data_IF_774087842537
#
_entry.id   IF_774087842537
#
_cell.length_a   1.000
_cell.length_b   1.000
_cell.length_c   1.000
_cell.angle_alpha   90.00
_cell.angle_beta   90.00
_cell.angle_gamma   90.00
#
_symmetry.space_group_name_H-M   'P 1'
#
loop_
_entity.id
_entity.type
_entity.pdbx_description
1 polymer ?
#
# COMPACT_ATOMS: atom_id res chain seq x y z
N UNK A 1 -25.65 -31.18 25.47
CA UNK A 1 -26.77 -30.54 25.36
C UNK A 1 -26.14 -29.30 25.76
N UNK A 2 -25.74 -27.92 24.85
CA UNK A 2 -25.58 -26.44 25.12
C UNK A 2 -24.97 -26.07 25.91
N UNK A 3 -23.90 -25.13 24.97
CA UNK A 3 -23.54 -23.39 25.90
C UNK A 3 -22.37 -23.94 26.44
N UNK A 4 -21.06 -23.69 25.98
CA UNK A 4 -20.70 -22.61 24.89
C UNK A 4 -20.55 -21.42 25.15
N UNK A 5 -20.54 -21.00 26.65
CA UNK A 5 -20.14 -19.62 26.57
C UNK A 5 -18.71 -19.32 26.53
N UNK A 6 -18.55 -18.69 25.10
CA UNK A 6 -17.22 -18.01 24.78
C UNK A 6 -16.65 -16.79 26.11
N UNK A 7 -15.44 -17.10 26.75
CA UNK A 7 -14.65 -16.24 26.92
C UNK A 7 -14.01 -15.68 26.29
N UNK A 8 -14.40 -14.65 25.93
CA UNK A 8 -13.78 -13.32 24.90
C UNK A 8 -13.04 -12.63 26.41
N UNK A 9 -12.12 -12.92 26.68
CA UNK A 9 -10.92 -12.01 27.06
C UNK A 9 -10.94 -10.51 26.38
N UNK A 10 -11.49 -9.38 25.98
CA UNK A 10 -11.21 -8.61 25.38
C UNK A 10 -10.05 -8.03 26.73
N UNK A 11 -8.64 -8.24 25.80
CA UNK A 11 -7.86 -7.30 26.67
C UNK A 11 -8.19 -5.98 25.77
N UNK A 12 -9.11 -5.17 26.66
CA UNK A 12 -9.22 -3.91 27.17
C UNK A 12 -7.88 -3.01 27.43
N UNK A 13 -6.87 -2.80 25.97
CA UNK A 13 -5.69 -2.04 26.30
C UNK A 13 -6.30 -0.17 25.88
N UNK A 14 -6.54 0.14 27.59
CA UNK A 14 -6.77 1.30 28.09
C UNK A 14 -5.72 2.05 26.97
N UNK A 15 -6.03 2.88 26.06
CA UNK A 15 -5.17 3.84 25.31
C UNK A 15 -5.72 4.74 26.37
N UNK A 16 -5.53 4.96 27.51
CA UNK A 16 -5.79 6.73 27.61
C UNK A 16 -4.72 6.56 28.98
N UNK A 17 -4.27 8.18 28.88
CA UNK A 17 -3.32 8.78 30.29
C UNK A 17 -2.06 8.25 29.68
N UNK A 18 -1.40 9.00 28.63
CA UNK A 18 -0.31 10.21 29.37
C UNK A 18 0.46 10.36 28.19
N UNK A 19 -0.26 11.16 26.45
CA UNK A 19 0.18 11.36 26.02
C UNK A 19 1.19 12.94 26.85
N UNK A 20 2.09 13.03 28.07
CA UNK A 20 3.29 13.52 27.83
C UNK A 20 3.69 13.84 26.75
N UNK A 21 3.32 15.15 25.72
CA UNK A 21 4.13 15.67 24.61
C UNK A 21 5.12 15.90 25.06
N UNK A 22 5.91 15.67 24.72
CA UNK A 22 7.53 16.68 24.55
C UNK A 22 7.11 17.48 23.77
N UNK A 23 6.46 18.64 24.47
CA UNK A 23 6.09 19.87 24.10
C UNK A 23 7.30 20.90 24.68
N UNK A 24 8.59 20.30 24.74
CA UNK A 24 9.61 21.43 24.89
C UNK A 24 10.29 21.47 22.91
N UNK A 25 9.44 20.85 22.28
CA UNK A 25 9.49 20.70 20.46
C UNK A 25 9.33 22.34 20.04
N UNK A 26 9.94 22.62 18.98
CA UNK A 26 10.19 23.80 17.69
C UNK A 26 8.82 24.15 17.52
N UNK A 27 8.01 23.19 17.41
CA UNK A 27 6.76 23.46 16.78
C UNK A 27 5.81 24.20 18.08
N UNK A 28 5.76 23.83 19.42
CA UNK A 28 4.66 24.43 20.36
C UNK A 28 3.99 25.49 19.71
N UNK A 29 4.71 26.88 19.48
CA UNK A 29 4.24 28.03 18.67
C UNK A 29 3.23 28.19 17.46
N UNK A 30 3.76 27.22 16.83
CA UNK A 30 3.15 27.07 15.95
C UNK A 30 2.10 25.60 15.79
N UNK A 31 2.07 25.13 16.60
CA UNK A 31 0.73 24.01 17.03
C UNK A 31 -0.71 25.35 17.75
N UNK A 32 0.10 26.00 18.66
CA UNK A 32 -0.92 27.28 19.32
C UNK A 32 -1.49 28.36 18.42
N UNK A 33 -0.78 28.19 17.09
CA UNK A 33 -1.61 29.24 15.96
C UNK A 33 -2.38 28.65 15.08
N UNK A 34 -2.38 27.67 15.17
CA UNK A 34 -3.67 26.94 14.53
C UNK A 34 -5.12 26.78 14.11
N UNK A 35 -5.91 27.41 13.44
CA UNK A 35 -6.89 27.28 13.11
C UNK A 35 -7.85 26.39 12.23
N UNK A 36 -8.67 25.86 13.09
CA UNK A 36 -9.74 25.12 12.85
C UNK A 36 -10.50 25.41 10.94
N UNK A 37 -10.12 26.68 10.18
CA UNK A 37 -10.41 26.64 9.08
C UNK A 37 -9.41 26.58 7.98
N UNK A 38 -8.46 26.42 8.51
CA UNK A 38 -7.02 25.91 7.70
C UNK A 38 -6.23 24.44 7.75
N UNK A 39 -6.83 23.92 7.10
CA UNK A 39 -6.08 22.58 6.75
C UNK A 39 -5.10 22.39 5.90
N UNK A 40 -4.22 23.69 5.14
CA UNK A 40 -3.18 23.44 4.74
C UNK A 40 -1.83 23.61 5.85
N UNK A 41 -2.25 24.64 7.29
CA UNK A 41 -1.68 24.43 8.17
C UNK A 41 -1.71 22.96 8.97
N UNK A 42 -2.21 22.69 9.01
CA UNK A 42 -2.51 20.80 9.75
C UNK A 42 -1.25 20.48 8.67
N UNK A 43 -1.63 20.49 7.85
CA UNK A 43 -0.88 19.52 6.63
C UNK A 43 0.50 20.09 6.36
N UNK A 44 1.32 21.50 6.72
CA UNK A 44 2.30 21.72 6.56
C UNK A 44 3.42 21.33 7.75
N UNK A 45 2.25 21.41 8.86
CA UNK A 45 2.96 21.27 10.00
C UNK A 45 3.47 19.78 10.24
N UNK A 46 2.53 19.27 9.71
CA UNK A 46 2.49 17.91 9.76
C UNK A 46 3.76 16.96 9.22
N UNK A 47 4.05 17.96 8.03
CA UNK A 47 5.33 17.82 7.12
C UNK A 47 6.48 18.00 7.83
N UNK A 48 6.45 18.80 8.76
CA UNK A 48 7.79 19.57 8.99
C UNK A 48 8.23 18.75 10.67
N UNK A 49 7.07 18.23 11.06
CA UNK A 49 7.01 17.05 12.21
C UNK A 49 7.38 16.03 12.08
N UNK A 50 7.14 15.09 10.75
CA UNK A 50 7.61 14.09 10.25
C UNK A 50 8.59 14.12 9.52
N UNK A 51 9.37 14.99 9.16
CA UNK A 51 10.42 15.17 8.43
C UNK A 51 11.55 15.29 9.66
N UNK A 52 11.06 16.02 10.98
CA UNK A 52 11.98 15.97 11.95
C UNK A 52 11.73 15.15 13.06
N UNK A 53 11.19 13.90 12.64
CA UNK A 53 10.14 13.30 13.58
C UNK A 53 11.54 12.19 14.35
N UNK A 54 12.04 12.12 15.67
CA UNK A 54 12.49 11.44 16.37
C UNK A 54 12.36 10.18 16.95
N UNK A 55 10.88 10.41 17.51
CA UNK A 55 10.15 9.54 18.33
C UNK A 55 9.17 9.11 17.70
N UNK A 56 8.61 8.15 18.43
CA UNK A 56 6.99 7.68 18.32
C UNK A 56 6.11 8.48 18.12
N UNK A 57 6.29 9.31 19.27
CA UNK A 57 5.24 10.68 19.53
C UNK A 57 5.21 11.78 18.77
N UNK A 58 6.54 11.56 18.18
CA UNK A 58 6.55 12.46 16.62
C UNK A 58 6.01 12.16 15.48
N UNK A 59 5.35 10.81 15.42
CA UNK A 59 5.19 10.40 13.92
C UNK A 59 3.61 10.23 14.88
N UNK A 60 3.36 9.87 15.68
CA UNK A 60 1.79 10.06 15.94
C UNK A 60 1.32 11.77 16.40
N UNK A 61 1.70 12.44 16.45
CA UNK A 61 1.51 14.23 16.11
C UNK A 61 1.46 14.24 14.65
N UNK A 62 2.34 14.10 14.23
CA UNK A 62 2.31 14.31 12.51
C UNK A 62 1.01 13.78 12.00
N UNK A 63 0.80 12.25 12.20
CA UNK A 63 -0.32 11.49 11.75
C UNK A 63 -1.58 12.56 11.94
N UNK A 64 -1.57 12.76 13.71
CA UNK A 64 -2.69 13.35 13.96
C UNK A 64 -2.86 14.92 13.15
N UNK A 65 -2.16 15.38 12.48
CA UNK A 65 -2.29 16.79 11.89
C UNK A 65 -2.55 16.38 10.61
N UNK A 66 -1.82 15.50 9.86
CA UNK A 66 -2.30 14.64 8.41
C UNK A 66 -3.70 14.15 8.40
N UNK A 67 -4.50 13.49 9.76
CA UNK A 67 -5.87 13.59 9.84
C UNK A 67 -6.81 14.77 9.93
N UNK A 68 -6.07 15.20 10.97
CA UNK A 68 -7.27 16.96 10.62
C UNK A 68 -6.96 17.23 9.24
N UNK A 69 -5.90 17.80 9.05
CA UNK A 69 -6.08 18.65 7.12
C UNK A 69 -7.05 17.38 6.28
N UNK A 70 -6.94 16.08 6.31
CA UNK A 70 -7.82 15.61 5.84
C UNK A 70 -9.49 15.71 5.67
N UNK A 71 -9.44 15.84 7.42
CA UNK A 71 -10.77 16.54 8.05
C UNK A 71 -11.64 17.49 7.60
N UNK A 72 -10.57 18.44 7.18
CA UNK A 72 -10.71 20.11 7.08
C UNK A 72 -11.35 20.00 5.45
N UNK A 73 -10.36 19.30 5.06
CA UNK A 73 -10.29 19.52 3.16
C UNK A 73 -10.23 18.24 2.28
N UNK A 74 -10.88 17.34 2.50
CA UNK A 74 -10.70 15.72 1.86
C UNK A 74 -10.37 15.83 0.84
N UNK A 75 -10.89 16.61 -0.17
CA UNK A 75 -10.91 16.60 -1.63
C UNK A 75 -9.46 17.47 -2.22
N UNK A 76 -8.93 18.12 -0.98
CA UNK A 76 -7.19 18.65 -1.67
C UNK A 76 -6.05 17.36 -1.20
N UNK A 77 -6.69 17.00 0.42
CA UNK A 77 -5.44 16.40 1.03
C UNK A 77 -5.56 15.21 1.34
N UNK A 78 -6.73 14.32 1.21
CA UNK A 78 -6.66 12.98 1.49
C UNK A 78 -5.82 11.99 0.71
N UNK A 79 -5.48 11.90 -0.47
CA UNK A 79 -4.10 11.16 -0.75
C UNK A 79 -3.34 11.45 -0.67
N UNK A 80 -2.53 12.82 -0.33
CA UNK A 80 -1.26 13.41 0.39
C UNK A 80 -1.13 12.85 1.98
N UNK A 81 -2.44 13.15 2.63
CA UNK A 81 -2.11 12.44 3.50
C UNK A 81 -1.97 11.24 3.96
N UNK A 82 -2.91 10.23 3.08
CA UNK A 82 -2.97 9.20 2.91
C UNK A 82 -1.36 8.52 2.48
N UNK A 83 -1.01 9.31 1.75
CA UNK A 83 0.44 8.98 1.06
C UNK A 83 2.17 9.45 2.54
N UNK A 84 1.61 10.37 3.44
CA UNK A 84 2.62 10.72 4.38
C UNK A 84 2.18 9.91 5.32
N UNK A 85 0.81 9.41 6.16
CA UNK A 85 0.66 8.49 7.36
C UNK A 85 1.68 6.99 6.76
N UNK A 86 1.23 6.18 5.63
CA UNK A 86 1.54 5.25 5.24
C UNK A 86 2.45 4.73 5.65
N UNK A 87 4.15 5.39 5.34
CA UNK A 87 5.69 5.33 6.10
C UNK A 87 5.42 5.05 7.73
N UNK A 88 4.60 5.44 8.15
CA UNK A 88 4.60 5.66 9.78
C UNK A 88 3.63 4.70 10.53
N UNK A 89 2.94 3.71 10.04
CA UNK A 89 2.80 2.80 10.33
C UNK A 89 3.09 1.71 10.62
N UNK A 90 2.84 0.91 11.62
CA UNK A 90 3.08 -1.07 11.88
C UNK A 90 1.98 -1.32 11.26
N UNK A 91 0.82 -1.37 11.48
CA UNK A 91 -0.15 -2.32 11.71
C UNK A 91 -0.58 -2.41 10.76
N UNK A 92 -0.43 -4.08 9.98
CA UNK A 92 -0.84 -4.98 8.45
C UNK A 92 -2.02 -4.54 8.56
N UNK A 93 -3.18 -4.39 8.92
CA UNK A 93 -4.42 -4.21 8.80
C UNK A 93 -5.06 -2.69 8.38
N UNK A 94 -3.90 -2.29 9.10
CA UNK A 94 -4.00 -0.13 9.19
C UNK A 94 -3.40 -0.20 7.61
N UNK A 95 -2.45 -0.56 7.68
CA UNK A 95 -1.42 -0.57 5.97
C UNK A 95 -2.30 -0.87 5.01
N UNK A 96 -2.85 -2.23 5.14
CA UNK A 96 -4.10 -2.80 3.89
C UNK A 96 -5.35 -1.92 3.17
N UNK A 97 -5.50 -0.98 4.59
CA UNK A 97 -7.01 -0.66 4.62
C UNK A 97 -6.98 0.92 3.68
N UNK A 98 -5.23 1.53 3.97
CA UNK A 98 -5.27 2.88 3.53
C UNK A 98 -4.34 2.33 2.03
N UNK A 99 -3.97 1.65 1.76
CA UNK A 99 -3.38 1.10 0.48
C UNK A 99 -4.73 0.69 -0.57
N UNK A 100 -5.72 0.37 -0.13
CA UNK A 100 -6.66 0.07 -0.45
C UNK A 100 -7.89 1.59 -1.07
N UNK A 101 -7.51 2.21 -0.11
CA UNK A 101 -8.21 3.31 0.27
C UNK A 101 -7.20 4.33 -1.10
N UNK A 102 -6.15 4.63 -1.32
CA UNK A 102 -5.33 4.84 -2.28
C UNK A 102 -5.49 4.74 -3.62
N UNK A 103 -5.68 3.45 -3.65
CA UNK A 103 -6.27 2.68 -4.81
C UNK A 103 -7.85 3.08 -5.49
N UNK A 104 -8.61 3.37 -4.72
CA UNK A 104 -9.64 3.57 -4.99
C UNK A 104 -9.32 5.35 -5.32
N UNK A 105 -9.06 6.42 -4.78
CA UNK A 105 -8.83 7.43 -5.02
C UNK A 105 -7.84 7.91 -5.95
N UNK A 106 -6.99 7.08 -6.44
CA UNK A 106 -5.96 7.05 -7.62
C UNK A 106 -6.60 6.27 -9.11
N UNK A 107 -7.21 7.40 -9.38
CA UNK A 107 -7.86 7.07 -10.93
C UNK A 107 -6.23 7.20 -11.79
N UNK A 108 -5.87 6.26 -12.11
CA UNK A 108 -4.57 5.89 -12.38
C UNK A 108 -4.30 6.22 -14.08
N UNK A 109 -3.78 7.67 -13.31
CA UNK A 109 -3.08 8.54 -14.71
C UNK A 109 -2.23 9.25 -13.82
N UNK A 110 -0.45 8.37 -14.28
CA UNK A 110 0.56 8.68 -13.92
C UNK A 110 1.32 8.60 -12.79
N UNK A 111 2.04 7.67 -12.97
CA UNK A 111 3.60 8.26 -12.38
C UNK A 111 4.47 6.99 -11.24
N UNK A 112 5.08 5.87 -12.21
CA UNK A 112 6.57 5.67 -11.72
C UNK A 112 7.55 6.22 -12.25
N UNK A 113 8.31 6.48 -11.92
CA UNK A 113 9.14 7.40 -12.62
C UNK A 113 9.75 7.36 -14.26
N UNK A 114 9.53 8.27 -14.45
CA UNK A 114 10.76 8.91 -15.85
C UNK A 114 11.94 8.19 -15.72
N UNK A 115 11.83 7.34 -16.64
CA UNK A 115 13.29 7.31 -17.32
C UNK A 115 12.89 6.95 -18.68
N UNK A 116 13.62 7.86 -19.70
CA UNK A 116 12.96 8.50 -21.10
C UNK A 116 13.29 7.52 -21.96
N UNK A 117 12.52 6.37 -22.29
CA UNK A 117 12.00 5.46 -22.97
C UNK A 117 10.59 5.91 -23.54
N UNK A 118 10.48 5.87 -24.89
CA UNK A 118 9.39 6.44 -25.59
C UNK A 118 8.34 5.69 -25.09
N UNK A 119 7.22 6.00 -24.68
CA UNK A 119 5.96 4.95 -24.00
C UNK A 119 5.53 4.25 -25.15
N UNK A 120 5.60 3.90 -26.30
CA UNK A 120 5.33 2.63 -26.71
C UNK A 120 5.93 1.66 -26.34
N UNK A 121 7.22 1.41 -26.61
CA UNK A 121 8.51 0.52 -26.20
C UNK A 121 8.07 0.08 -24.79
N UNK A 122 7.91 0.86 -23.82
CA UNK A 122 7.25 0.29 -22.59
C UNK A 122 6.01 -0.41 -22.54
N UNK A 123 5.37 -0.21 -23.03
CA UNK A 123 4.21 -1.42 -23.27
C UNK A 123 4.28 -2.36 -23.90
N UNK A 124 4.70 -2.21 -24.59
CA UNK A 124 5.81 -3.83 -25.63
C UNK A 124 6.36 -4.60 -24.93
N UNK A 125 7.55 -3.93 -24.38
CA UNK A 125 7.79 -4.66 -22.87
C UNK A 125 7.01 -5.52 -21.72
N UNK A 126 6.30 -4.42 -21.04
CA UNK A 126 5.50 -4.66 -20.19
C UNK A 126 4.50 -5.97 -20.45
N UNK A 127 3.47 -5.69 -22.09
CA UNK A 127 2.85 -7.13 -22.49
C UNK A 127 3.82 -8.04 -22.92
N UNK A 128 4.80 -8.13 -23.54
CA UNK A 128 5.73 -9.61 -23.48
C UNK A 128 6.37 -9.81 -21.85
N UNK A 129 6.82 -9.67 -21.17
CA UNK A 129 6.68 -9.79 -19.60
C UNK A 129 5.87 -10.89 -19.25
N UNK A 130 4.13 -10.23 -19.22
CA UNK A 130 2.84 -10.47 -18.95
C UNK A 130 3.10 -12.12 -19.65
N UNK A 131 3.38 -11.86 -21.51
CA UNK A 131 3.03 -13.34 -21.83
C UNK A 131 4.45 -14.57 -21.63
N UNK A 132 5.50 -13.92 -21.21
CA UNK A 132 6.89 -14.58 -20.46
C UNK A 132 6.53 -15.36 -19.62
N UNK A 133 5.86 -14.17 -18.37
CA UNK A 133 5.13 -15.25 -17.34
C UNK A 133 3.69 -16.05 -17.62
N UNK A 134 2.88 -15.92 -18.78
CA UNK A 134 2.03 -17.08 -18.69
C UNK A 134 2.72 -17.99 -19.82
N UNK A 135 3.58 -17.86 -20.56
CA UNK A 135 4.38 -19.26 -21.19
C UNK A 135 5.33 -20.03 -20.09
N UNK A 136 5.56 -19.69 -19.34
CA UNK A 136 6.62 -20.42 -17.75
C UNK A 136 5.29 -21.07 -17.15
N UNK A 137 3.99 -20.43 -16.89
CA UNK A 137 2.78 -20.95 -16.35
C UNK A 137 2.67 -22.53 -16.97
N UNK A 138 2.62 -21.97 -18.53
CA UNK A 138 2.18 -23.35 -19.45
C UNK A 138 2.95 -24.33 -19.63
N UNK A 139 4.59 -24.36 -19.23
CA UNK A 139 5.54 -24.67 -19.27
C UNK A 139 6.08 -24.62 -20.99
N UNK A 140 5.98 -23.65 -21.49
CA UNK A 140 6.46 -23.73 -22.98
C UNK A 140 7.92 -22.67 -23.19
N UNK A 141 8.14 -23.58 -22.88
CA UNK A 141 9.91 -23.04 -22.81
C UNK A 141 10.30 -22.36 -24.68
N UNK A 142 10.15 -22.78 -25.44
CA UNK A 142 9.86 -21.95 -26.83
C UNK A 142 9.36 -20.94 -26.62
N UNK A 143 8.38 -20.38 -26.53
CA UNK A 143 7.88 -19.16 -26.19
C UNK A 143 8.73 -18.95 -25.45
N UNK A 144 8.92 -19.14 -24.27
CA UNK A 144 9.91 -18.20 -23.23
C UNK A 144 11.22 -17.29 -23.60
N UNK A 145 11.35 -18.45 -24.65
CA UNK A 145 12.96 -17.87 -25.12
C UNK A 145 12.99 -17.21 -26.36
N UNK A 146 12.00 -17.24 -26.89
CA UNK A 146 11.54 -16.16 -28.31
C UNK A 146 11.51 -14.78 -27.74
N UNK A 147 10.31 -14.96 -26.61
CA UNK A 147 9.88 -13.87 -25.83
C UNK A 147 11.25 -13.11 -25.23
N UNK A 148 11.98 -13.90 -24.63
CA UNK A 148 13.41 -12.98 -24.18
C UNK A 148 14.17 -12.56 -25.23
N UNK A 149 13.96 -12.64 -26.73
CA UNK A 149 15.29 -11.91 -27.55
C UNK A 149 14.38 -10.85 -27.82
N UNK A 150 13.23 -10.27 -27.67
CA UNK A 150 12.59 -9.04 -27.42
C UNK A 150 13.21 -7.96 -26.93
N UNK A 151 13.34 -6.89 -27.61
CA UNK A 151 14.01 -5.80 -26.78
C UNK A 151 13.34 -5.18 -25.59
N UNK A 152 14.33 -5.13 -24.07
CA UNK A 152 13.72 -4.39 -23.18
C UNK A 152 13.34 -5.41 -22.01
N UNK A 153 12.66 -6.47 -22.63
CA UNK A 153 12.49 -7.84 -21.62
C UNK A 153 13.04 -8.09 -20.47
N UNK A 154 14.39 -8.35 -20.88
CA UNK A 154 16.13 -9.05 -20.06
C UNK A 154 15.72 -8.11 -18.83
N UNK A 155 15.48 -6.42 -19.14
CA UNK A 155 16.03 -5.57 -18.04
C UNK A 155 14.65 -5.53 -17.21
N UNK A 156 13.81 -5.65 -17.82
CA UNK A 156 12.06 -5.53 -17.03
C UNK A 156 12.08 -6.81 -16.17
N UNK A 157 12.51 -8.37 -16.37
CA UNK A 157 12.54 -9.01 -15.62
C UNK A 157 13.83 -9.05 -14.04
N UNK A 158 14.64 -8.47 -14.80
CA UNK A 158 15.77 -8.21 -13.55
C UNK A 158 14.86 -7.00 -12.56
N UNK A 159 14.17 -5.97 -13.28
CA UNK A 159 13.98 -4.82 -11.97
C UNK A 159 12.76 -6.08 -11.28
N UNK A 160 12.50 -6.80 -11.58
CA UNK A 160 10.99 -7.74 -11.06
C UNK A 160 11.53 -8.64 -10.22
N UNK A 161 12.53 -9.17 -10.75
CA UNK A 161 13.10 -10.69 -10.09
C UNK A 161 12.82 -10.63 -8.58
N UNK A 162 12.82 -9.85 -7.69
CA UNK A 162 12.49 -9.74 -6.27
C UNK A 162 11.55 -10.34 -5.70
N UNK A 163 10.33 -10.38 -7.02
CA UNK A 163 8.59 -10.58 -7.04
C UNK A 163 8.39 -11.64 -7.37
N UNK A 164 9.39 -12.60 -8.33
CA UNK A 164 9.10 -13.28 -8.79
C UNK A 164 9.53 -15.06 -8.44
N UNK A 165 9.23 -16.31 -8.29
CA UNK A 165 9.69 -17.08 -7.66
C UNK A 165 11.09 -17.32 -7.89
N UNK A 166 11.75 -17.17 -9.30
CA UNK A 166 13.17 -17.04 -9.28
C UNK A 166 13.75 -16.44 -10.36
N UNK A 167 14.91 -16.49 -10.61
CA UNK A 167 15.13 -15.83 -11.88
C UNK A 167 15.31 -16.47 -13.12
N UNK A 168 15.04 -15.64 -14.36
CA UNK A 168 15.06 -16.16 -15.81
C UNK A 168 15.68 -17.65 -15.85
N UNK A 169 16.80 -17.79 -14.83
CA UNK A 169 17.73 -18.77 -15.27
C UNK A 169 17.11 -20.12 -14.73
N UNK A 170 16.25 -20.28 -13.94
CA UNK A 170 15.78 -20.88 -12.48
C UNK A 170 14.78 -21.07 -13.49
N UNK A 171 13.87 -20.12 -13.86
CA UNK A 171 12.38 -20.31 -14.64
C UNK A 171 12.81 -20.99 -16.13
N UNK A 172 13.56 -21.19 -16.77
CA UNK A 172 14.06 -21.72 -17.92
C UNK A 172 14.58 -23.04 -17.67
N UNK A 173 15.22 -23.35 -16.50
CA UNK A 173 15.76 -24.52 -15.95
C UNK A 173 14.28 -25.60 -15.26
N UNK A 174 13.65 -24.60 -14.56
CA UNK A 174 12.29 -25.20 -14.33
C UNK A 174 11.57 -26.33 -15.04
N UNK A 175 10.84 -25.08 -16.19
CA UNK A 175 10.52 -25.77 -17.47
C UNK A 175 11.18 -26.96 -18.19
N UNK A 176 12.50 -26.78 -18.48
CA UNK A 176 13.08 -28.01 -18.96
C UNK A 176 13.01 -29.15 -18.03
N UNK A 177 12.72 -28.61 -17.00
CA UNK A 177 12.87 -30.18 -15.63
C UNK A 177 10.86 -30.78 -16.05
N UNK A 178 9.95 -29.85 -16.53
CA UNK A 178 8.18 -30.12 -16.40
C UNK A 178 7.74 -31.27 -17.52
N UNK A 179 8.43 -32.72 -16.89
CA UNK A 179 7.69 -33.54 -18.12
C UNK A 179 6.09 -33.70 -17.27
N UNK A 180 5.29 -32.93 -18.19
CA UNK A 180 4.12 -33.02 -18.18
C UNK A 180 3.04 -33.33 -16.91
N UNK A 181 3.97 -33.06 -15.56
CA UNK A 181 3.52 -33.61 -14.26
C UNK A 181 2.43 -32.39 -13.95
N UNK A 182 1.07 -32.78 -13.11
CA UNK A 182 0.45 -31.75 -12.40
C UNK A 182 1.39 -31.89 -11.04
N UNK A 183 1.39 -30.28 -10.78
CA UNK A 183 2.23 -30.26 -9.64
C UNK A 183 3.79 -29.57 -10.07
N UNK A 184 4.21 -28.59 -11.64
CA UNK A 184 5.33 -28.63 -11.85
C UNK A 184 5.36 -27.13 -11.23
N UNK A 185 4.68 -26.61 -10.38
CA UNK A 185 4.46 -24.72 -10.03
C UNK A 185 3.66 -25.77 -8.33
N UNK A 186 4.78 -24.71 -7.74
CA UNK A 186 3.81 -24.23 -6.04
C UNK A 186 2.84 -23.68 -6.29
N UNK A 187 1.90 -23.45 -5.30
CA UNK A 187 0.92 -22.59 -5.29
C UNK A 187 1.41 -20.78 -5.35
N UNK A 188 2.77 -21.09 -4.21
CA UNK A 188 3.25 -19.98 -3.94
C UNK A 188 4.28 -19.48 -5.32
N UNK A 189 4.56 -20.13 -6.21
CA UNK A 189 5.16 -19.81 -7.57
C UNK A 189 4.26 -18.95 -8.40
N UNK A 190 3.08 -19.88 -8.62
CA UNK A 190 1.64 -19.47 -9.31
C UNK A 190 0.82 -17.81 -8.46
N UNK A 191 1.18 -17.87 -7.44
CA UNK A 191 0.61 -16.80 -7.00
C UNK A 191 1.29 -15.41 -6.72
N UNK A 192 2.82 -15.76 -6.95
CA UNK A 192 3.74 -14.99 -7.38
C UNK A 192 3.80 -13.58 -9.20
N UNK A 193 3.96 -15.22 -9.52
CA UNK A 193 3.88 -14.77 -11.00
C UNK A 193 2.39 -14.13 -11.20
N UNK A 194 1.05 -14.64 -10.57
CA UNK A 194 -0.06 -13.80 -10.98
C UNK A 194 0.22 -12.18 -10.61
N UNK A 195 0.71 -12.23 -9.40
CA UNK A 195 0.48 -10.59 -8.69
C UNK A 195 1.76 -9.80 -9.61
N UNK A 196 2.88 -10.28 -9.50
CA UNK A 196 3.65 -9.78 -10.96
C UNK A 196 2.78 -9.53 -12.17
N UNK A 197 2.01 -10.23 -12.99
CA UNK A 197 1.26 -10.12 -13.86
C UNK A 197 0.24 -8.87 -13.61
N UNK A 198 -0.60 -8.99 -12.38
CA UNK A 198 -1.55 -8.07 -12.19
C UNK A 198 -1.03 -6.37 -11.95
N UNK A 199 0.37 -6.57 -11.14
CA UNK A 199 0.68 -5.00 -11.28
C UNK A 199 1.54 -4.61 -12.42
N UNK A 200 2.09 -5.48 -13.35
CA UNK A 200 2.58 -4.74 -14.77
C UNK A 200 0.93 -4.38 -15.50
N UNK A 201 0.26 -5.25 -15.88
CA UNK A 201 -1.31 -5.34 -16.54
C UNK A 201 -2.04 -4.02 -15.90
N UNK A 202 -1.84 -3.12 -14.73
CA UNK A 202 -2.48 -1.48 -14.43
C UNK A 202 -3.90 -1.81 -13.76
N UNK A 203 -4.03 -3.02 -13.15
CA UNK A 203 -4.89 -3.11 -12.39
C UNK A 203 -6.37 -2.96 -12.73
N UNK A 204 -6.51 -2.62 -14.01
CA UNK A 204 -7.86 -2.37 -14.40
C UNK A 204 -8.87 -3.60 -14.89
N UNK A 205 -8.09 -4.81 -14.29
CA UNK A 205 -8.78 -6.47 -14.56
C UNK A 205 -8.13 -7.21 -13.29
N UNK A 206 -7.48 -6.83 -12.29
CA UNK A 206 -7.34 -8.37 -11.41
C UNK A 206 -8.40 -9.12 -11.58
N UNK A 207 -8.36 -10.41 -12.48
CA UNK A 207 -9.50 -10.90 -12.54
C UNK A 207 -9.70 -11.54 -10.70
N UNK A 208 -11.04 -11.54 -10.59
CA UNK A 208 -11.92 -12.08 -9.35
C UNK A 208 -10.72 -13.23 -8.65
N UNK A 209 -10.61 -14.29 -9.00
CA UNK A 209 -9.39 -14.77 -8.74
C UNK A 209 -8.27 -14.88 -8.33
N UNK A 210 -7.83 -14.06 -8.28
CA UNK A 210 -6.21 -12.80 -8.08
C UNK A 210 -6.89 -12.42 -6.75
N UNK A 211 -7.94 -11.53 -7.30
CA UNK A 211 -8.34 -10.55 -6.18
C UNK A 211 -8.98 -11.30 -4.84
N UNK A 212 -9.57 -12.57 -4.58
CA UNK A 212 -10.89 -13.73 -4.34
C UNK A 212 -8.72 -14.14 -3.44
N UNK A 213 -7.68 -15.01 -3.98
CA UNK A 213 -7.05 -15.21 -3.45
C UNK A 213 -6.17 -14.75 -2.20
N UNK A 214 -6.10 -13.21 -2.86
CA UNK A 214 -5.13 -12.31 -2.25
C UNK A 214 -5.23 -11.82 -0.93
N UNK A 215 -7.13 -11.95 -1.17
CA UNK A 215 -8.21 -11.72 -0.10
C UNK A 215 -8.44 -12.75 0.90
N UNK A 216 -7.79 -13.90 0.94
CA UNK A 216 -7.49 -15.19 1.57
C UNK A 216 -9.78 -15.43 1.19
N UNK A 217 -10.54 -15.15 0.53
CA UNK A 217 -12.02 -15.53 0.35
C UNK A 217 -12.52 -14.04 1.45
N UNK A 218 -12.03 -13.07 1.88
CA UNK A 218 -13.05 -12.01 2.57
C UNK A 218 -13.45 -11.25 1.44
N UNK A 219 -14.70 -11.27 1.78
CA UNK A 219 -15.41 -10.26 1.09
C UNK A 219 -15.06 -9.15 1.29
N UNK A 220 -14.78 -8.63 -0.59
CA UNK A 220 -15.14 -7.55 -0.48
C UNK A 220 -16.06 -6.71 -0.35
N UNK A 221 -16.20 -5.94 0.56
CA UNK A 221 -17.23 -4.79 0.83
C UNK A 221 -16.71 -4.09 0.13
N UNK A 222 -18.12 -3.45 -0.44
CA UNK A 222 -18.15 -1.70 -1.08
C UNK A 222 -17.64 -1.09 0.37
N UNK A 223 -15.86 -0.83 0.42
CA UNK A 223 -15.29 -0.21 1.30
C UNK A 223 -16.13 1.51 1.00
N UNK A 224 -17.26 1.85 1.85
CA UNK A 224 -16.99 3.42 1.85
C UNK A 224 -15.90 3.61 2.50
N UNK A 225 -15.09 4.70 2.17
CA UNK A 225 -13.75 4.68 2.56
C UNK A 225 -13.92 5.55 4.11
N UNK A 226 -13.69 4.55 5.25
CA UNK A 226 -13.85 5.34 6.29
C UNK A 226 -13.42 6.30 6.63
N UNK A 227 -13.20 7.09 7.31
CA UNK A 227 -12.85 8.37 7.30
C UNK A 227 -11.61 8.04 8.07
N UNK A 228 -10.44 8.94 8.30
CA UNK A 228 -9.13 8.88 8.71
C UNK A 228 -9.53 9.00 10.24
N UNK A 229 -10.48 9.97 10.70
CA UNK A 229 -10.61 10.00 11.90
C UNK A 229 -10.91 9.25 12.72
N UNK A 230 -11.88 7.83 11.88
CA UNK A 230 -12.31 6.97 12.69
C UNK A 230 -11.21 6.13 12.58
N UNK A 231 -10.06 5.35 11.78
CA UNK A 231 -8.92 4.84 11.77
C UNK A 231 -8.43 5.19 13.01
N UNK A 232 -7.55 6.36 13.50
CA UNK A 232 -7.32 6.85 14.17
C UNK A 232 -7.58 7.37 15.31
N UNK A 233 -8.72 7.04 15.59
CA UNK A 233 -9.47 7.30 16.69
C UNK A 233 -9.36 8.92 17.37
N UNK A 234 -9.53 9.80 15.89
CA UNK A 234 -9.26 10.98 16.56
C UNK A 234 -10.66 11.93 16.08
N UNK A 235 -10.82 12.82 17.17
CA UNK A 235 -12.25 13.34 17.82
C UNK A 235 -12.16 14.25 16.76
N UNK A 236 -12.80 14.61 15.51
CA UNK A 236 -13.06 15.61 14.83
C UNK A 236 -13.54 16.72 15.34
N UNK A 237 -14.02 17.16 16.27
CA UNK A 237 -14.16 18.31 16.69
C UNK A 237 -12.91 18.73 17.70
N UNK A 238 -12.08 17.95 17.77
CA UNK A 238 -11.07 18.71 18.48
C UNK A 238 -9.87 19.72 17.40
N UNK A 239 -10.41 20.58 17.24
CA UNK A 239 -8.91 21.00 16.22
C UNK A 239 -8.29 21.75 16.84
N UNK A 240 -7.96 22.38 17.56
CA UNK A 240 -7.82 23.25 18.71
C UNK A 240 -6.54 23.03 19.49
N UNK A 241 -5.62 22.89 19.26
CA UNK A 241 -4.37 22.82 19.91
C UNK A 241 -3.95 23.77 20.78
N UNK A 242 -4.39 23.61 22.64
CA UNK A 242 -4.38 24.66 23.85
C UNK A 242 -3.29 23.93 24.78
N UNK A 243 -2.37 24.49 25.90
CA UNK A 243 -2.14 23.70 26.98
C UNK A 243 -1.14 22.22 26.97
N UNK A 244 -0.96 22.22 25.70
CA UNK A 244 -0.46 20.57 25.90
C UNK A 244 -1.54 19.50 25.33
N UNK A 245 -2.64 20.03 24.85
CA UNK A 245 -4.00 19.00 24.43
C UNK A 245 -4.90 19.31 23.61
N UNK A 246 -5.55 18.56 22.72
CA UNK A 246 -6.41 19.30 21.74
C UNK A 246 -7.89 19.64 21.76
N UNK A 247 -8.29 20.38 21.95
CA UNK A 247 -10.12 20.84 22.58
C UNK A 247 -10.80 21.00 21.22
#
# INVERSE_FOLDING_TARGET
>A
MTSLIVRFLVLVTVFGLLATTGAGSPFKERLSSLRSSDAAAYFKLGEDIADAARSQADRDLAIHLFVLADHLDRNRYHRSALLAILPMIEDPAVISLIQTDLRSITDVTDLVPVISEPADRRIDAISAVVDFLSAFRRADREAMEEILQQEGVSEQLGLLQHRLPGDVDWMLTRVSTARRDIGFLTEDDIMSTLRVQAALLGSRNTPWSTELHATNGRPMTVIEPVPLTEIFNIDPQQLIWRNGQWE
#
